data_IF_121925332316
#
_entry.id   IF_121925332316
#
_cell.length_a   1.000
_cell.length_b   1.000
_cell.length_c   1.000
_cell.angle_alpha   90.00
_cell.angle_beta   90.00
_cell.angle_gamma   90.00
#
_symmetry.space_group_name_H-M   'P 1'
#
loop_
_entity.id
_entity.type
_entity.pdbx_description
1 polymer ?
#
# COMPACT_ATOMS: atom_id res chain seq x y z
N UNK A 1 -13.78 16.69 -0.70
CA UNK A 1 -14.85 15.72 -2.30
C UNK A 1 -13.15 15.11 -2.46
N UNK A 2 -13.51 13.74 -2.62
CA UNK A 2 -12.61 12.53 -2.70
C UNK A 2 -12.28 12.04 -4.27
N UNK A 3 -11.45 11.62 -4.63
CA UNK A 3 -10.61 10.99 -5.61
C UNK A 3 -12.08 9.67 -5.52
N UNK A 4 -12.13 9.40 -6.78
CA UNK A 4 -12.89 8.66 -7.04
C UNK A 4 -12.22 6.76 -8.49
N UNK A 5 -12.39 5.72 -7.71
CA UNK A 5 -11.72 4.82 -8.67
C UNK A 5 -13.05 4.04 -9.47
N UNK A 6 -12.15 3.80 -10.68
CA UNK A 6 -13.28 4.07 -11.45
C UNK A 6 -12.74 2.07 -12.37
N UNK A 7 -13.92 1.18 -12.38
CA UNK A 7 -13.38 0.20 -13.31
C UNK A 7 -13.48 0.00 -14.69
N UNK A 8 -12.65 0.32 -15.34
CA UNK A 8 -13.04 -0.32 -17.08
C UNK A 8 -12.52 -1.75 -17.27
N UNK A 9 -13.42 -2.21 -17.86
CA UNK A 9 -13.93 -3.82 -18.67
C UNK A 9 -13.67 -3.56 -20.26
N UNK A 10 -12.52 -4.50 -20.83
CA UNK A 10 -12.30 -4.88 -21.63
C UNK A 10 -11.70 -3.23 -22.26
N UNK A 11 -10.49 -2.23 -21.56
CA UNK A 11 -10.63 -1.51 -21.99
C UNK A 11 -9.20 -1.50 -23.14
N UNK A 12 -9.41 -0.77 -24.28
CA UNK A 12 -8.15 -1.29 -25.57
C UNK A 12 -7.36 0.02 -25.70
N UNK A 13 -6.49 0.33 -25.71
CA UNK A 13 -5.23 1.18 -25.82
C UNK A 13 -4.32 0.66 -26.59
N UNK A 14 -4.22 2.07 -27.76
CA UNK A 14 -2.57 1.39 -28.59
C UNK A 14 -2.26 0.32 -29.07
N UNK A 15 -3.57 -1.06 -28.86
CA UNK A 15 -3.25 -2.36 -29.28
C UNK A 15 -3.07 -3.15 -28.19
N UNK A 16 -3.16 -2.23 -27.09
CA UNK A 16 -2.95 -3.36 -26.02
C UNK A 16 -4.46 -3.54 -25.38
N UNK A 17 -4.86 -4.84 -24.61
CA UNK A 17 -6.07 -5.01 -24.07
C UNK A 17 -5.78 -5.35 -22.68
N UNK A 18 -6.67 -4.85 -22.05
CA UNK A 18 -6.65 -4.38 -20.50
C UNK A 18 -8.08 -5.36 -20.29
N UNK A 19 -7.87 -6.53 -19.64
CA UNK A 19 -8.90 -7.38 -19.44
C UNK A 19 -10.12 -6.40 -17.91
N UNK A 20 -9.14 -5.96 -17.19
CA UNK A 20 -9.58 -5.26 -15.84
C UNK A 20 -8.73 -3.71 -15.76
N UNK A 21 -8.95 -3.08 -16.00
CA UNK A 21 -7.94 -1.73 -15.19
C UNK A 21 -8.83 -0.86 -14.71
N UNK A 22 -8.50 -1.22 -13.22
CA UNK A 22 -8.55 0.66 -12.05
C UNK A 22 -7.76 1.44 -12.52
N UNK A 23 -8.76 2.52 -12.75
CA UNK A 23 -8.68 4.62 -12.94
C UNK A 23 -8.57 4.97 -11.66
N UNK A 24 -7.78 5.57 -10.72
CA UNK A 24 -8.05 6.37 -10.09
C UNK A 24 -7.89 7.84 -10.70
N UNK A 25 -9.40 9.00 -10.81
CA UNK A 25 -9.84 9.71 -10.41
C UNK A 25 -10.00 11.24 -9.36
N UNK A 26 -8.95 12.47 -10.08
CA UNK A 26 -9.52 13.51 -9.54
C UNK A 26 -10.85 14.32 -9.19
N UNK A 27 -11.52 15.06 -8.87
CA UNK A 27 -12.31 15.90 -8.88
C UNK A 27 -13.18 16.62 -10.13
N UNK A 28 -11.79 16.76 -11.21
CA UNK A 28 -11.97 17.14 -12.43
C UNK A 28 -11.97 15.90 -13.35
N UNK A 29 -12.14 15.03 -12.76
CA UNK A 29 -11.78 13.23 -13.79
C UNK A 29 -10.66 13.00 -14.65
N UNK A 30 -9.98 13.65 -13.91
CA UNK A 30 -8.47 13.79 -14.11
C UNK A 30 -7.99 12.37 -13.42
N UNK A 31 -7.20 11.44 -14.10
CA UNK A 31 -6.22 10.70 -13.50
C UNK A 31 -4.40 11.01 -13.22
N UNK A 32 -4.10 10.93 -11.78
CA UNK A 32 -2.79 11.42 -11.66
C UNK A 32 -2.08 10.76 -12.50
N UNK A 33 -1.19 11.22 -13.68
CA UNK A 33 -0.06 10.15 -14.16
C UNK A 33 0.67 9.64 -13.54
N UNK A 34 1.26 9.53 -12.51
CA UNK A 34 2.22 8.68 -11.77
C UNK A 34 1.04 7.28 -11.38
N UNK A 35 0.19 7.58 -10.43
CA UNK A 35 -0.93 6.46 -9.97
C UNK A 35 -1.69 5.59 -11.11
N UNK A 36 -1.99 6.89 -12.36
CA UNK A 36 -2.68 5.97 -13.39
C UNK A 36 -1.57 4.67 -14.19
N UNK A 37 -0.08 5.31 -14.51
CA UNK A 37 0.72 4.56 -14.89
C UNK A 37 1.57 3.37 -14.19
N UNK A 38 0.84 3.59 -12.46
CA UNK A 38 0.86 2.39 -11.86
C UNK A 38 0.10 1.18 -11.85
N UNK A 39 -1.15 2.22 -11.97
CA UNK A 39 -2.21 0.87 -12.18
C UNK A 39 -2.36 -0.19 -13.23
N UNK A 40 -1.92 0.62 -14.34
CA UNK A 40 -1.89 0.14 -15.59
C UNK A 40 -0.78 -0.89 -15.71
N UNK A 41 0.40 -0.51 -14.86
CA UNK A 41 1.52 -1.35 -14.76
C UNK A 41 0.86 -2.31 -14.03
N UNK A 42 0.28 -2.66 -13.15
CA UNK A 42 -0.40 -3.77 -12.24
C UNK A 42 -1.07 -4.37 -13.16
N UNK A 43 -1.84 -3.66 -13.51
CA UNK A 43 -3.11 -4.30 -14.43
C UNK A 43 -2.59 -5.06 -15.60
N UNK A 44 -1.16 -5.08 -16.57
CA UNK A 44 -0.52 -5.56 -17.33
C UNK A 44 -0.10 -6.54 -16.91
N UNK A 45 0.73 -6.27 -15.80
CA UNK A 45 2.15 -7.37 -15.31
C UNK A 45 1.60 -8.41 -14.49
N UNK A 46 0.49 -7.93 -13.14
CA UNK A 46 0.51 -8.12 -12.19
C UNK A 46 1.65 -8.26 -10.85
N UNK A 47 2.06 -7.75 -11.49
CA UNK A 47 3.64 -7.95 -10.76
C UNK A 47 3.96 -6.49 -9.76
N UNK A 48 3.89 -6.63 -8.52
CA UNK A 48 5.05 -5.66 -7.43
C UNK A 48 6.50 -5.84 -6.89
N UNK A 49 6.54 -4.50 -7.14
CA UNK A 49 8.19 -4.61 -6.32
C UNK A 49 8.12 -4.76 -4.60
N UNK A 50 9.26 -5.67 -4.28
CA UNK A 50 9.72 -5.59 -2.47
C UNK A 50 11.07 -5.79 -2.79
N UNK A 51 11.24 -4.69 -1.59
CA UNK A 51 12.64 -4.42 -1.38
C UNK A 51 13.27 -5.40 -0.15
N UNK A 52 14.09 -6.14 -0.70
CA UNK A 52 14.74 -6.91 0.19
C UNK A 52 16.46 -6.36 0.21
N UNK A 53 17.02 -6.90 1.82
CA UNK A 53 17.95 -6.69 2.21
C UNK A 53 18.98 -8.03 1.62
N UNK A 54 19.69 -7.75 0.98
CA UNK A 54 20.89 -8.35 0.58
C UNK A 54 22.16 -8.66 1.76
N UNK A 55 22.62 -9.14 2.74
CA UNK A 55 23.20 -9.71 3.86
C UNK A 55 24.58 -10.29 3.21
N UNK A 56 25.51 -9.33 2.64
CA UNK A 56 26.81 -9.95 2.13
C UNK A 56 27.55 -10.42 3.45
N UNK A 57 27.97 -11.47 3.35
CA UNK A 57 29.24 -12.50 4.17
C UNK A 57 29.72 -11.66 5.60
N UNK A 58 30.48 -10.07 4.67
CA UNK A 58 31.18 -9.53 5.20
C UNK A 58 30.86 -8.27 5.68
N UNK A 59 29.59 -8.50 6.00
CA UNK A 59 29.28 -7.64 7.57
C UNK A 59 29.44 -5.83 7.64
N UNK A 60 29.74 -5.58 6.45
CA UNK A 60 29.48 -4.09 5.96
C UNK A 60 28.67 -3.56 5.12
N UNK A 61 28.32 -3.86 3.81
CA UNK A 61 27.45 -3.71 2.69
C UNK A 61 26.12 -4.16 2.87
N UNK A 62 25.40 -3.76 2.94
CA UNK A 62 23.86 -4.15 3.01
C UNK A 62 23.73 -3.46 1.14
N UNK A 63 23.09 -4.99 -0.17
CA UNK A 63 22.76 -4.41 -1.17
C UNK A 63 21.16 -4.03 -0.96
N UNK A 64 20.64 -2.99 -1.16
CA UNK A 64 19.30 -3.44 -1.01
C UNK A 64 18.77 -4.17 -2.81
N UNK A 65 18.12 -4.81 -3.30
CA UNK A 65 17.11 -5.49 -4.37
C UNK A 65 16.10 -5.43 -4.11
N UNK A 66 15.52 -4.77 -5.58
CA UNK A 66 14.16 -4.98 -5.50
C UNK A 66 13.71 -6.05 -6.34
N UNK A 67 12.92 -6.94 -5.73
CA UNK A 67 12.19 -8.43 -6.36
C UNK A 67 11.02 -7.95 -7.03
N UNK A 68 10.70 -8.57 -7.97
CA UNK A 68 9.65 -8.66 -8.62
C UNK A 68 8.87 -10.34 -7.79
N UNK A 69 7.19 -9.85 -7.76
CA UNK A 69 6.64 -10.50 -7.25
C UNK A 69 5.30 -10.63 -7.85
N UNK A 70 4.67 -11.77 -8.07
CA UNK A 70 3.06 -11.91 -8.76
C UNK A 70 2.46 -11.75 -7.61
N UNK A 71 1.22 -10.62 -7.64
CA UNK A 71 -0.09 -10.64 -7.13
C UNK A 71 -1.41 -11.08 -7.78
N UNK A 72 -2.21 -11.45 -7.13
CA UNK A 72 -3.86 -11.27 -7.60
C UNK A 72 -4.46 -10.50 -7.74
N UNK A 73 -5.63 -10.30 -8.90
CA UNK A 73 -6.41 -9.19 -9.16
C UNK A 73 -7.48 -8.96 -7.74
N UNK A 74 -7.42 -10.14 -7.25
CA UNK A 74 -8.32 -9.23 -5.78
C UNK A 74 -6.72 -8.42 -4.76
N UNK A 75 -5.69 -8.74 -5.27
CA UNK A 75 -4.48 -8.05 -4.10
C UNK A 75 -4.66 -6.60 -5.03
N UNK A 76 -4.42 -6.68 -6.52
CA UNK A 76 -4.63 -5.50 -7.51
C UNK A 76 -5.60 -3.98 -6.98
N UNK A 77 -6.76 -5.00 -6.69
CA UNK A 77 -7.61 -4.15 -6.80
C UNK A 77 -7.88 -3.30 -5.33
N UNK A 78 -7.30 -4.50 -3.88
CA UNK A 78 -7.37 -4.00 -2.30
C UNK A 78 -6.11 -2.80 -2.89
N UNK A 79 -4.97 -2.62 -3.70
CA UNK A 79 -4.20 -2.14 -3.87
C UNK A 79 -4.27 -0.63 -4.24
N UNK A 80 -4.79 -0.80 -5.52
CA UNK A 80 -5.67 0.44 -6.30
C UNK A 80 -6.94 1.28 -4.93
N UNK A 81 -7.94 0.50 -4.20
CA UNK A 81 -8.40 0.99 -3.48
C UNK A 81 -7.90 1.76 -1.94
N UNK A 82 -6.49 0.94 -1.46
CA UNK A 82 -5.47 1.87 -0.90
C UNK A 82 -4.89 2.70 -0.85
N UNK A 83 -4.62 2.68 -2.32
CA UNK A 83 -3.35 3.96 -2.95
C UNK A 83 -4.90 5.18 -2.82
N UNK A 84 -5.86 4.89 -3.30
CA UNK A 84 -6.80 6.23 -3.31
C UNK A 84 -7.11 6.78 -2.64
N UNK A 85 -7.22 6.20 -1.25
CA UNK A 85 -7.66 6.68 0.21
C UNK A 85 -6.61 7.74 0.68
N UNK A 86 -5.33 7.25 0.03
CA UNK A 86 -4.09 8.23 0.50
C UNK A 86 -3.64 9.51 -0.38
N UNK A 87 -4.40 8.88 -1.59
CA UNK A 87 -4.38 10.22 -2.73
C UNK A 87 -5.25 11.44 -2.07
N UNK A 88 -6.05 10.53 -1.26
CA UNK A 88 -7.67 11.47 -0.98
C UNK A 88 -6.74 12.34 -0.32
N UNK A 89 -6.19 12.11 1.00
CA UNK A 89 -5.48 12.29 2.44
C UNK A 89 -4.53 14.10 1.60
N UNK A 90 -3.91 13.23 0.58
CA UNK A 90 -2.71 14.43 0.18
C UNK A 90 -4.13 15.31 -0.53
N UNK A 91 -4.87 15.23 -0.91
CA UNK A 91 -5.87 16.67 -1.66
C UNK A 91 -7.01 17.43 -0.13
N UNK A 92 -7.04 16.74 1.03
CA UNK A 92 -7.22 17.21 2.14
C UNK A 92 -6.26 17.94 2.93
N UNK A 93 -5.11 17.64 2.82
CA UNK A 93 -3.88 17.66 3.15
C UNK A 93 -3.77 19.31 2.15
N UNK A 94 -3.96 18.89 0.93
CA UNK A 94 -3.70 20.56 0.34
C UNK A 94 -4.90 21.05 0.36
N UNK A 95 -6.07 20.91 0.38
CA UNK A 95 -7.63 22.04 0.80
C UNK A 95 -7.03 22.85 2.55
N UNK A 96 -6.54 22.37 3.15
CA UNK A 96 -6.55 22.56 4.64
C UNK A 96 -5.17 23.53 4.87
N UNK A 97 -4.10 23.02 4.65
CA UNK A 97 -2.44 23.58 4.55
C UNK A 97 -1.90 23.92 2.98
N UNK A 98 -2.78 24.12 2.34
CA UNK A 98 -1.91 24.64 0.87
C UNK A 98 -0.84 23.63 0.67
N UNK A 99 -0.71 22.53 0.92
CA UNK A 99 0.66 21.97 0.11
C UNK A 99 0.21 20.84 -1.18
N UNK A 100 0.98 20.33 -1.57
CA UNK A 100 0.82 18.93 -3.02
C UNK A 100 -0.26 18.11 -2.43
N UNK A 101 -0.67 18.13 -3.66
CA UNK A 101 -2.18 17.44 -4.20
C UNK A 101 -1.82 16.04 -4.36
N UNK A 102 -2.77 15.00 -4.78
CA UNK A 102 -2.74 14.08 -5.27
C UNK A 102 -1.81 13.78 -6.48
N UNK A 103 -1.74 14.66 -7.50
CA UNK A 103 -1.13 15.03 -8.99
C UNK A 103 0.66 14.91 -8.53
N UNK A 104 1.23 15.35 -7.28
CA UNK A 104 2.12 15.21 -6.82
C UNK A 104 2.64 14.24 -5.72
N UNK A 105 1.80 13.09 -5.84
CA UNK A 105 2.11 11.69 -5.14
C UNK A 105 3.14 11.31 -5.12
N UNK A 106 4.37 11.45 -5.70
CA UNK A 106 6.06 11.46 -5.83
C UNK A 106 7.01 11.99 -4.79
N UNK A 107 6.32 13.77 -4.55
CA UNK A 107 6.80 14.65 -3.81
C UNK A 107 7.15 13.95 -2.41
N UNK A 108 6.40 12.89 -1.61
CA UNK A 108 6.02 12.49 -0.38
C UNK A 108 7.31 12.34 0.12
N UNK A 109 8.03 12.79 1.21
CA UNK A 109 8.70 12.56 1.89
C UNK A 109 8.35 11.05 2.88
N UNK A 110 9.06 10.20 3.13
CA UNK A 110 9.28 9.16 4.01
C UNK A 110 8.67 9.42 5.69
N UNK A 111 8.62 10.31 5.99
CA UNK A 111 8.10 11.12 7.37
C UNK A 111 7.04 11.36 6.89
N UNK A 112 6.40 11.88 5.62
CA UNK A 112 5.35 12.52 5.76
C UNK A 112 4.13 11.21 5.49
N UNK A 113 4.47 10.07 4.69
CA UNK A 113 3.64 8.73 4.47
C UNK A 113 3.69 8.09 5.75
N UNK A 114 4.84 7.90 6.40
CA UNK A 114 4.96 7.30 7.68
C UNK A 114 4.15 8.00 8.97
N UNK A 115 3.56 9.53 9.11
CA UNK A 115 3.08 10.54 9.47
C UNK A 115 1.51 9.36 9.29
N UNK A 116 1.06 9.77 8.07
CA UNK A 116 -0.17 9.10 7.54
C UNK A 116 -0.59 8.09 7.86
N UNK A 117 0.22 6.62 7.86
CA UNK A 117 -0.01 5.61 8.04
C UNK A 117 -0.24 5.31 9.32
N UNK A 118 0.49 6.12 10.04
CA UNK A 118 1.06 5.78 11.64
C UNK A 118 -0.12 6.56 12.80
N UNK A 119 -0.20 7.35 12.40
CA UNK A 119 -1.03 8.74 12.98
C UNK A 119 -2.45 8.50 12.51
N UNK A 120 -2.22 9.16 11.32
CA UNK A 120 -3.96 9.57 10.72
C UNK A 120 -4.98 7.84 10.43
N UNK A 121 -3.96 7.19 9.73
CA UNK A 121 -4.72 6.06 9.12
C UNK A 121 -5.02 5.16 10.71
N UNK A 122 -4.58 5.20 10.95
CA UNK A 122 -4.10 3.98 12.48
C UNK A 122 -5.42 4.43 13.65
N UNK A 123 -5.78 5.77 13.35
CA UNK A 123 -6.99 6.95 14.21
C UNK A 123 -8.14 6.67 13.43
N UNK A 124 -8.55 6.72 12.19
CA UNK A 124 -9.31 5.81 11.55
C UNK A 124 -9.91 4.43 11.40
N UNK A 125 -9.02 3.38 11.18
CA UNK A 125 -9.05 2.08 11.49
C UNK A 125 -9.48 1.38 12.40
N UNK A 126 -10.15 0.45 12.54
CA UNK A 126 -10.28 -0.21 13.68
C UNK A 126 -9.97 -1.51 13.64
N UNK A 127 -8.77 -2.14 12.25
CA UNK A 127 -8.59 -3.27 12.48
C UNK A 127 -7.02 -3.39 12.29
N UNK A 128 -6.07 -3.95 12.27
CA UNK A 128 -4.33 -4.12 12.17
C UNK A 128 -4.17 -4.45 11.06
N UNK A 129 -4.93 -5.41 10.52
CA UNK A 129 -4.90 -5.98 9.19
C UNK A 129 -4.93 -5.19 8.26
N UNK A 130 -5.93 -4.16 8.41
CA UNK A 130 -6.42 -3.14 7.37
C UNK A 130 -5.33 -2.10 7.52
N UNK A 131 -4.56 -1.99 7.76
CA UNK A 131 -3.58 -0.86 8.22
C UNK A 131 -2.52 -1.50 7.57
N UNK A 132 -1.94 -2.77 7.93
CA UNK A 132 -1.01 -3.78 7.25
C UNK A 132 -1.24 -3.99 5.62
N UNK A 133 -2.64 -4.04 5.09
CA UNK A 133 -2.80 -3.54 3.51
C UNK A 133 -2.63 -2.24 3.42
N UNK A 134 -2.82 -1.29 3.63
CA UNK A 134 -2.59 0.12 3.44
C UNK A 134 -0.46 0.32 3.55
N UNK A 135 -0.13 -0.01 4.35
CA UNK A 135 1.11 -0.19 4.27
C UNK A 135 1.43 -1.06 2.95
N UNK A 136 1.56 -2.39 3.32
CA UNK A 136 1.75 -2.94 1.60
C UNK A 136 1.58 -2.14 0.13
N UNK A 137 -0.02 -1.87 0.26
CA UNK A 137 -0.33 -1.42 -0.80
C UNK A 137 0.75 0.14 -1.29
N UNK A 138 1.11 1.26 -0.41
CA UNK A 138 1.84 2.48 -0.33
C UNK A 138 3.18 1.87 -0.60
N UNK A 139 3.83 0.42 0.36
CA UNK A 139 5.27 0.32 -0.14
C UNK A 139 5.11 -0.50 -1.41
N UNK A 140 4.39 -1.26 -2.24
CA UNK A 140 4.88 -1.82 -3.25
C UNK A 140 4.56 -0.41 -4.68
N UNK A 141 3.58 0.72 -4.37
CA UNK A 141 3.96 1.84 -4.97
C UNK A 141 5.17 2.87 -5.26
N UNK A 142 5.49 3.08 -4.10
CA UNK A 142 6.51 3.68 -3.88
C UNK A 142 7.63 2.52 -4.33
N UNK A 143 8.27 1.13 -4.08
CA UNK A 143 9.15 0.62 -4.21
C UNK A 143 8.71 0.36 -6.15
N UNK A 144 7.77 0.59 -6.77
CA UNK A 144 7.50 0.78 -8.00
C UNK A 144 8.19 2.20 -8.85
N UNK A 145 7.57 3.37 -7.86
CA UNK A 145 8.53 4.36 -8.07
C UNK A 145 9.97 4.39 -8.15
N UNK A 146 10.66 3.80 -7.45
CA UNK A 146 11.84 3.65 -6.99
C UNK A 146 12.66 2.65 -7.91
N UNK A 147 11.94 1.39 -8.46
CA UNK A 147 11.72 1.05 -10.07
C UNK A 147 12.15 1.48 -11.15
N UNK A 148 11.17 2.20 -11.36
CA UNK A 148 11.01 3.36 -12.48
C UNK A 148 12.18 4.51 -12.13
N UNK A 149 12.79 4.97 -11.09
CA UNK A 149 13.91 5.80 -11.07
C UNK A 149 13.89 6.86 -10.60
N UNK A 150 12.20 6.90 -10.53
CA UNK A 150 11.79 8.52 -10.33
C UNK A 150 11.67 9.03 -8.67
N UNK A 151 11.91 8.25 -7.94
CA UNK A 151 11.64 8.73 -6.65
C UNK A 151 12.71 7.78 -5.62
N UNK A 152 13.40 8.46 -4.53
CA UNK A 152 14.47 7.56 -4.10
C UNK A 152 13.25 6.77 -2.68
N UNK A 153 14.15 5.72 -2.29
CA UNK A 153 13.36 4.26 -1.45
C UNK A 153 12.46 5.19 -0.69
N UNK A 154 11.30 4.73 -0.24
CA UNK A 154 10.97 5.11 0.88
C UNK A 154 10.50 3.98 2.22
N UNK A 155 11.40 3.82 3.72
CA UNK A 155 11.00 2.73 4.11
C UNK A 155 10.04 3.29 4.93
N UNK A 156 9.28 2.56 4.42
CA UNK A 156 7.41 2.32 5.08
C UNK A 156 7.15 1.46 5.98
N UNK A 157 6.81 1.79 7.50
CA UNK A 157 6.74 0.88 8.16
C UNK A 157 5.62 0.96 9.72
N UNK A 158 4.74 0.66 9.79
CA UNK A 158 4.57 -0.06 11.13
C UNK A 158 4.81 0.61 12.19
N UNK A 159 4.94 1.51 12.99
CA UNK A 159 5.42 1.90 14.28
C UNK A 159 4.99 0.70 15.14
N UNK A 160 6.29 0.04 15.96
CA UNK A 160 5.52 -0.92 17.31
C UNK A 160 4.69 0.20 18.03
N UNK A 161 4.28 1.25 18.79
CA UNK A 161 3.35 2.10 19.47
C UNK A 161 2.38 1.91 18.38
N UNK A 162 1.78 2.47 17.50
CA UNK A 162 0.72 2.27 16.90
C UNK A 162 0.34 0.65 16.51
N UNK A 163 1.59 -0.18 16.34
CA UNK A 163 0.82 -1.73 16.61
C UNK A 163 -0.28 -2.01 17.96
N UNK A 164 0.38 -1.58 19.03
CA UNK A 164 0.13 -1.81 20.21
C UNK A 164 -1.19 -1.09 20.29
N UNK A 165 -0.99 0.44 20.03
CA UNK A 165 -2.80 1.10 20.01
C UNK A 165 -3.76 0.19 18.85
N UNK A 166 -3.09 -0.37 17.77
CA UNK A 166 -4.53 -0.96 17.05
C UNK A 166 -4.80 -2.60 17.65
N UNK A 167 -3.95 -3.13 18.32
CA UNK A 167 -4.19 -4.21 19.40
C UNK A 167 -5.39 -3.77 20.15
N UNK A 168 -5.18 -2.51 21.13
CA UNK A 168 -5.94 -2.44 21.99
C UNK A 168 -7.44 -1.86 21.30
N UNK A 169 -7.32 -1.11 20.17
CA UNK A 169 -8.68 -1.23 19.42
C UNK A 169 -9.36 -2.48 18.70
N UNK A 170 -8.86 -3.16 18.83
CA UNK A 170 -9.45 -4.59 17.94
C UNK A 170 -10.20 -5.34 18.81
N UNK A 171 -11.34 -5.31 18.64
CA UNK A 171 -12.59 -5.85 19.43
C UNK A 171 -12.71 -7.28 18.77
N UNK A 172 -11.30 -8.04 18.13
CA UNK A 172 -11.38 -9.39 17.76
C UNK A 172 -11.25 -10.08 19.31
N UNK A 173 -12.77 -11.02 19.99
CA UNK A 173 -12.53 -11.59 21.37
C UNK A 173 -12.03 -12.94 20.63
N UNK A 174 -10.86 -12.97 21.38
CA UNK A 174 -9.74 -13.94 21.29
C UNK A 174 -9.97 -15.36 21.86
N UNK A 175 -10.37 -16.22 21.09
CA UNK A 175 -11.34 -17.28 21.10
C UNK A 175 -9.90 -18.21 21.77
N UNK A 176 -9.88 -18.49 22.70
CA UNK A 176 -8.42 -19.42 23.79
C UNK A 176 -9.42 -20.60 23.36
N UNK A 177 -8.50 -21.18 22.64
CA UNK A 177 -8.92 -22.81 22.46
C UNK A 177 -8.44 -23.40 23.55
N UNK A 178 -8.75 -24.04 24.80
CA UNK A 178 -7.80 -24.82 25.65
C UNK A 178 -7.69 -26.22 25.21
N UNK A 179 -6.69 -26.66 25.23
CA UNK A 179 -6.72 -28.07 24.67
C UNK A 179 -7.50 -29.37 25.56
N UNK A 180 -8.16 -29.92 25.30
CA UNK A 180 -8.94 -30.58 26.49
C UNK A 180 -7.27 -31.61 26.76
N UNK A 181 -7.62 -32.35 28.28
CA UNK A 181 -6.90 -32.47 29.50
C UNK A 181 -6.52 -34.19 28.43
N UNK A 182 -7.67 -35.12 27.93
CA UNK A 182 -7.18 -35.99 27.03
C UNK A 182 -6.05 -35.87 25.92
N UNK A 183 -6.32 -35.10 25.00
CA UNK A 183 -5.49 -34.68 24.20
C UNK A 183 -3.95 -33.91 24.52
N UNK A 184 -3.57 -33.54 25.59
CA UNK A 184 -2.28 -33.45 26.43
C UNK A 184 -1.40 -34.12 26.59
N UNK A 185 -1.85 -35.69 26.63
CA UNK A 185 -1.56 -36.86 27.01
C UNK A 185 -1.17 -37.80 25.74
N UNK A 186 -1.47 -37.66 24.64
CA UNK A 186 -1.04 -38.31 23.39
C UNK A 186 0.03 -37.34 22.69
N UNK A 187 0.23 -36.58 22.92
CA UNK A 187 1.39 -35.35 22.75
C UNK A 187 2.86 -35.95 23.24
N UNK A 188 2.74 -36.49 24.26
CA UNK A 188 4.31 -36.86 25.14
C UNK A 188 4.79 -38.34 24.42
#
# INVERSE_FOLDING_TARGET
MAAHVKKLSNFKYNGHLFTTLWVILDESRSPPILPLLYTSFLSRYGVVYESKELSISDGRNRIHSLEARDISDSTIRAYVYNLSKFLNYLEECKKNHNTVGMHSSSTCSEQFVNRYLNTVLANELDSSTSLEAHCAALSAYFNWLEYMEITPKLNLRIYRTTRQLMFSKSQKQHYIQYVSRYWRLELL
#
